data_IF_645848533619
#
_entry.id   IF_645848533619
#
_cell.length_a   1.000
_cell.length_b   1.000
_cell.length_c   1.000
_cell.angle_alpha   90.00
_cell.angle_beta   90.00
_cell.angle_gamma   90.00
#
_symmetry.space_group_name_H-M   'P 1'
#
loop_
_entity.id
_entity.type
_entity.pdbx_description
1 polymer ?
#
# COMPACT_ATOMS: atom_id res chain seq x y z
N UNK A 1 17.49 -3.59 19.14
CA UNK A 1 15.55 -4.21 19.13
C UNK A 1 15.45 -2.84 18.64
N UNK A 2 14.82 -2.54 17.70
CA UNK A 2 13.67 -1.51 17.04
C UNK A 2 12.32 -0.99 17.93
N UNK A 3 12.37 -0.01 17.72
CA UNK A 3 10.72 0.44 18.58
C UNK A 3 9.89 0.72 17.18
N UNK A 4 8.34 0.02 17.05
CA UNK A 4 7.76 0.36 16.54
C UNK A 4 6.50 1.16 17.28
N UNK A 5 5.69 2.23 16.34
CA UNK A 5 4.72 2.87 16.65
C UNK A 5 3.28 1.82 16.92
N UNK A 6 2.55 1.87 17.72
CA UNK A 6 1.58 0.68 17.65
C UNK A 6 0.27 1.09 17.18
N UNK A 7 0.02 2.62 17.26
CA UNK A 7 -1.03 3.89 16.69
C UNK A 7 -0.98 3.10 15.16
N UNK A 8 -2.58 3.02 14.74
CA UNK A 8 -3.02 2.54 13.34
C UNK A 8 -2.57 2.87 12.60
N UNK A 9 -1.82 2.74 11.41
CA UNK A 9 -1.43 3.49 10.60
C UNK A 9 -0.15 4.25 10.21
N UNK A 10 0.16 4.12 11.70
CA UNK A 10 1.35 4.98 11.70
C UNK A 10 2.63 4.01 11.84
N UNK A 11 3.22 4.71 10.55
CA UNK A 11 4.76 3.61 10.01
C UNK A 11 5.91 3.77 10.07
N UNK A 12 5.79 4.81 11.41
CA UNK A 12 7.19 5.42 12.17
C UNK A 12 8.25 4.01 12.94
N UNK A 13 9.18 4.50 13.12
CA UNK A 13 10.31 3.35 13.90
C UNK A 13 11.92 4.12 14.13
N UNK A 14 12.24 3.54 15.27
CA UNK A 14 12.80 4.29 15.97
C UNK A 14 14.16 4.55 14.98
N UNK A 15 14.51 3.50 14.30
CA UNK A 15 15.76 3.48 13.42
C UNK A 15 15.65 4.46 12.10
N UNK A 16 14.70 4.96 11.30
CA UNK A 16 14.68 5.87 10.51
C UNK A 16 13.89 7.30 11.00
N UNK A 17 13.28 7.46 11.74
CA UNK A 17 12.24 8.38 12.41
C UNK A 17 13.63 8.83 13.39
N UNK A 18 14.72 9.47 13.81
CA UNK A 18 15.94 9.25 15.08
C UNK A 18 15.51 10.22 15.68
N UNK A 19 14.65 11.53 15.48
CA UNK A 19 14.42 12.68 15.74
C UNK A 19 13.15 12.13 17.02
N UNK A 20 12.13 11.57 16.46
CA UNK A 20 11.16 11.20 17.36
C UNK A 20 11.23 10.31 18.55
N UNK A 21 10.04 10.76 19.65
CA UNK A 21 10.40 10.18 20.97
C UNK A 21 9.45 8.47 20.59
N UNK A 22 9.69 7.66 21.78
CA UNK A 22 8.70 6.58 21.30
C UNK A 22 8.29 6.18 23.23
N UNK A 23 7.45 6.09 23.62
CA UNK A 23 7.17 6.23 24.92
C UNK A 23 6.68 4.71 25.21
N UNK A 24 6.47 4.52 26.34
CA UNK A 24 6.15 3.28 26.58
C UNK A 24 4.41 2.89 26.50
N UNK A 25 3.66 2.34 26.42
CA UNK A 25 2.59 1.94 27.66
C UNK A 25 2.56 1.91 28.77
N UNK A 26 1.77 2.70 29.73
CA UNK A 26 1.63 3.40 30.86
C UNK A 26 1.68 1.70 31.15
N UNK A 27 2.47 1.34 32.71
CA UNK A 27 2.50 0.46 33.41
C UNK A 27 1.46 0.64 34.55
N UNK A 28 1.00 -0.63 35.25
CA UNK A 28 -0.11 -0.67 35.94
C UNK A 28 0.48 -0.39 37.47
N UNK A 29 0.79 0.30 38.37
CA UNK A 29 1.91 0.48 39.76
C UNK A 29 0.59 -0.53 40.66
N UNK A 30 1.26 -1.36 41.51
CA UNK A 30 0.69 -2.66 42.39
C UNK A 30 0.70 -1.58 43.71
N UNK A 31 1.65 -1.10 43.80
CA UNK A 31 1.66 -0.32 45.28
C UNK A 31 0.78 0.40 46.35
N UNK A 32 0.96 0.64 47.38
CA UNK A 32 -0.17 0.71 48.65
C UNK A 32 -0.72 2.48 48.17
N UNK A 33 -0.13 3.40 47.46
CA UNK A 33 -0.53 4.71 46.96
C UNK A 33 -2.06 4.09 46.13
N UNK A 34 -3.53 3.91 46.91
CA UNK A 34 -4.24 3.68 46.35
C UNK A 34 -5.27 4.44 44.77
N UNK A 35 -4.49 5.63 45.60
CA UNK A 35 -5.17 7.19 44.02
C UNK A 35 -3.87 6.73 42.94
N UNK A 36 -2.85 6.33 43.02
CA UNK A 36 -1.86 6.73 42.01
C UNK A 36 -2.01 5.22 41.29
N UNK A 37 -2.54 3.89 42.01
CA UNK A 37 -3.08 3.03 41.18
C UNK A 37 -4.37 2.99 40.63
N UNK A 38 -5.19 3.72 40.74
CA UNK A 38 -6.28 4.19 40.34
C UNK A 38 -6.00 4.64 38.80
N UNK A 39 -5.31 5.57 39.18
CA UNK A 39 -4.88 6.78 37.92
C UNK A 39 -4.22 5.94 36.64
N UNK A 40 -2.93 4.98 37.48
CA UNK A 40 -2.44 4.39 36.55
C UNK A 40 -3.07 3.41 35.84
N UNK A 41 -3.87 2.32 36.47
CA UNK A 41 -4.98 1.88 35.73
C UNK A 41 -5.68 2.41 34.52
N UNK A 42 -6.63 3.54 35.22
CA UNK A 42 -7.09 4.32 34.30
C UNK A 42 -6.77 4.99 33.17
N UNK A 43 -5.25 5.01 32.94
CA UNK A 43 -4.43 5.58 32.53
C UNK A 43 -3.99 4.69 31.40
N UNK A 44 -3.73 3.63 31.67
CA UNK A 44 -3.49 2.34 30.70
C UNK A 44 -4.78 1.77 30.14
N UNK A 45 -5.94 1.84 30.72
CA UNK A 45 -7.25 1.61 29.82
C UNK A 45 -7.20 2.43 29.14
N UNK A 46 -7.37 4.11 29.54
CA UNK A 46 -7.38 4.97 27.69
C UNK A 46 -6.40 4.90 26.74
N UNK A 47 -5.31 4.69 27.09
CA UNK A 47 -4.35 4.58 25.75
C UNK A 47 -4.97 3.32 25.18
N UNK A 48 -4.66 2.02 25.46
CA UNK A 48 -5.36 0.96 24.87
C UNK A 48 -6.71 0.96 24.45
N UNK A 49 -7.39 1.80 24.86
CA UNK A 49 -9.26 2.68 24.18
C UNK A 49 -8.86 3.68 23.19
N UNK A 50 -7.59 4.33 23.20
CA UNK A 50 -7.21 5.12 21.90
C UNK A 50 -6.66 4.40 20.87
N UNK A 51 -5.87 3.47 21.08
CA UNK A 51 -5.05 2.49 20.17
C UNK A 51 -5.67 1.69 19.43
N UNK A 52 -6.70 1.18 20.13
CA UNK A 52 -7.89 0.52 19.45
C UNK A 52 -7.32 -0.50 18.72
N UNK A 53 -6.47 -1.57 19.06
CA UNK A 53 -6.20 -2.52 18.59
C UNK A 53 -6.09 -3.52 19.20
N UNK A 54 -6.93 -4.77 18.86
CA UNK A 54 -7.51 -6.20 19.55
C UNK A 54 -6.44 -6.94 19.68
N UNK A 55 -5.55 -6.97 19.13
CA UNK A 55 -3.79 -7.61 19.45
C UNK A 55 -3.66 -7.29 21.04
N UNK A 56 -3.46 -5.94 21.26
CA UNK A 56 -3.07 -5.35 22.36
C UNK A 56 -4.13 -5.63 23.93
N UNK A 57 -5.52 -5.66 23.05
CA UNK A 57 -6.68 -5.50 24.18
C UNK A 57 -6.21 -7.12 25.25
N UNK A 58 -5.84 -8.11 24.50
CA UNK A 58 -5.91 -9.49 25.51
C UNK A 58 -4.68 -9.40 26.27
N UNK A 59 -3.54 -9.03 25.81
CA UNK A 59 -2.03 -9.46 26.36
C UNK A 59 -1.04 -8.06 25.51
N UNK A 60 -1.40 -6.80 26.25
CA UNK A 60 -0.76 -5.93 26.09
C UNK A 60 0.90 -5.88 26.45
N UNK A 61 1.83 -6.42 25.50
CA UNK A 61 3.43 -6.52 25.48
C UNK A 61 3.89 -5.32 26.68
N UNK A 62 4.84 -5.21 27.29
CA UNK A 62 5.59 -4.35 27.69
C UNK A 62 6.19 -3.47 26.61
N UNK A 63 6.93 -4.49 25.32
CA UNK A 63 7.39 -3.42 23.98
C UNK A 63 6.46 -2.45 23.44
N UNK A 64 5.04 -2.54 23.51
CA UNK A 64 3.91 -1.38 23.12
C UNK A 64 4.80 -0.10 22.98
N UNK A 65 5.01 0.94 22.43
CA UNK A 65 5.70 2.16 22.47
C UNK A 65 4.45 2.80 21.37
N UNK A 66 4.68 4.03 21.51
CA UNK A 66 3.86 5.06 20.51
C UNK A 66 4.51 6.39 20.73
N UNK A 67 4.94 6.57 19.12
CA UNK A 67 5.75 7.97 18.51
C UNK A 67 5.18 9.37 19.24
N UNK A 68 6.23 10.21 19.79
CA UNK A 68 5.69 11.49 19.62
C UNK A 68 4.81 12.28 19.24
N UNK A 69 4.73 12.43 17.97
CA UNK A 69 3.74 12.69 16.77
C UNK A 69 2.15 12.50 17.64
N UNK A 70 1.84 11.64 18.14
CA UNK A 70 0.75 11.69 18.94
C UNK A 70 -0.07 11.92 20.11
N UNK A 71 1.23 13.69 20.50
CA UNK A 71 0.79 13.72 21.37
C UNK A 71 0.94 15.32 20.91
N UNK A 72 0.25 16.86 21.45
CA UNK A 72 0.25 17.82 21.14
C UNK A 72 1.82 18.46 21.24
N UNK A 73 2.20 18.09 22.37
CA UNK A 73 3.54 18.91 23.40
C UNK A 73 4.60 17.87 22.57
N UNK A 74 4.42 16.68 21.92
CA UNK A 74 5.49 15.19 21.76
C UNK A 74 5.77 14.55 22.87
N UNK A 75 4.76 14.47 23.65
CA UNK A 75 5.20 14.10 24.83
C UNK A 75 4.17 13.69 26.26
N UNK A 76 3.95 12.37 26.82
CA UNK A 76 2.56 12.05 27.43
C UNK A 76 3.09 13.34 28.62
N UNK A 77 1.81 13.43 29.04
CA UNK A 77 1.80 14.86 30.55
C UNK A 77 2.14 13.78 31.68
N UNK A 78 2.23 14.11 33.08
CA UNK A 78 2.15 13.77 34.17
C UNK A 78 0.90 12.91 34.28
N UNK A 79 0.83 11.85 35.29
CA UNK A 79 0.49 10.76 35.56
C UNK A 79 -1.56 11.58 36.42
N UNK A 80 -1.08 12.74 37.47
CA UNK A 80 -1.87 13.52 37.61
C UNK A 80 -2.31 14.18 37.23
N UNK A 81 -1.95 14.91 35.72
CA UNK A 81 -2.49 15.56 34.87
C UNK A 81 -3.66 14.69 34.29
N UNK A 82 -5.06 14.88 34.79
CA UNK A 82 -5.59 13.97 33.72
C UNK A 82 -6.70 14.58 32.80
N UNK A 83 -7.04 16.12 33.28
CA UNK A 83 -7.55 16.65 31.98
C UNK A 83 -6.54 17.30 31.15
N UNK A 84 -5.11 16.87 31.24
CA UNK A 84 -4.48 17.81 30.05
C UNK A 84 -4.75 16.61 28.96
N UNK A 85 -4.63 17.28 27.62
CA UNK A 85 -5.03 16.76 26.20
C UNK A 85 -3.98 15.13 26.10
N UNK A 86 -2.56 15.86 26.26
CA UNK A 86 -1.65 14.64 26.23
C UNK A 86 -1.26 13.71 27.31
N UNK A 87 -2.53 13.76 28.06
CA UNK A 87 -2.56 12.55 29.44
C UNK A 87 -2.41 10.93 28.73
N UNK A 88 -3.49 10.90 27.29
CA UNK A 88 -3.05 10.38 26.33
C UNK A 88 -3.09 10.34 25.24
N UNK A 89 -2.82 9.16 23.80
CA UNK A 89 -2.86 9.93 22.86
C UNK A 89 -3.68 9.99 22.09
N UNK A 90 -3.88 11.44 21.38
CA UNK A 90 -4.73 12.05 20.90
C UNK A 90 -4.56 12.54 19.95
N UNK A 91 -3.45 12.21 18.71
CA UNK A 91 -3.44 12.77 17.58
C UNK A 91 -3.06 12.16 16.91
N UNK A 92 -3.49 12.08 15.20
CA UNK A 92 -3.80 10.96 14.00
C UNK A 92 -3.12 9.74 14.88
N UNK A 93 -4.82 9.45 15.06
CA UNK A 93 -4.72 8.27 15.61
C UNK A 93 -5.14 7.19 14.23
N UNK A 94 -5.72 7.51 12.95
CA UNK A 94 -5.46 6.28 11.72
C UNK A 94 -6.63 6.33 11.54
N UNK A 95 -7.61 6.84 12.33
CA UNK A 95 -9.28 6.13 12.11
C UNK A 95 -10.22 7.61 11.15
N UNK A 96 -9.72 8.40 10.58
CA UNK A 96 -10.64 9.12 9.60
C UNK A 96 -10.83 8.58 8.44
N UNK A 97 -12.33 7.83 9.00
CA UNK A 97 -12.52 6.81 7.95
C UNK A 97 -12.99 7.40 6.34
N UNK A 98 -12.35 8.51 6.22
CA UNK A 98 -12.59 8.85 4.71
C UNK A 98 -11.96 9.11 3.47
N UNK A 99 -10.66 7.91 3.95
CA UNK A 99 -9.59 7.14 3.21
C UNK A 99 -9.78 6.19 2.43
N UNK A 100 -10.06 5.82 1.06
CA UNK A 100 -10.00 4.54 0.28
C UNK A 100 -8.84 4.56 0.12
N UNK A 101 -8.12 3.20 0.67
CA UNK A 101 -6.56 2.51 1.23
C UNK A 101 -5.70 2.50 -0.62
N UNK A 102 -5.87 3.78 -1.53
CA UNK A 102 -4.87 3.88 -2.48
C UNK A 102 -3.32 2.74 -2.67
N UNK A 103 -3.21 2.63 -0.74
CA UNK A 103 -2.15 2.11 -0.56
C UNK A 103 -2.04 0.26 -0.66
N UNK A 104 -3.68 0.04 -1.19
CA UNK A 104 -3.64 -1.84 -1.06
C UNK A 104 -2.82 -1.76 -2.60
N UNK A 105 -3.59 -1.31 -3.76
CA UNK A 105 -3.06 -1.26 -4.86
C UNK A 105 -1.37 -0.96 -5.34
N UNK A 106 -1.19 0.22 -4.60
CA UNK A 106 0.45 0.26 -4.51
C UNK A 106 1.13 -0.87 -4.14
N UNK A 107 1.04 -1.34 -2.99
CA UNK A 107 1.51 -2.57 -1.93
C UNK A 107 1.38 -3.88 -3.18
N UNK A 108 -0.12 -4.09 -4.20
CA UNK A 108 0.39 -4.98 -4.68
C UNK A 108 1.37 -4.57 -6.57
N UNK A 109 1.23 -3.53 -6.65
CA UNK A 109 2.09 -3.48 -7.84
C UNK A 109 3.62 -3.42 -7.65
N UNK A 110 3.91 -2.61 -5.96
CA UNK A 110 5.30 -3.09 -5.86
C UNK A 110 5.73 -4.37 -5.77
N UNK A 111 4.27 -5.51 -5.04
CA UNK A 111 4.87 -6.31 -5.02
C UNK A 111 5.27 -7.64 -6.27
N UNK A 112 3.98 -7.15 -7.50
CA UNK A 112 4.03 -7.37 -8.63
C UNK A 112 5.57 -7.19 -9.08
N UNK A 113 5.93 -5.97 -9.08
CA UNK A 113 7.59 -5.14 -9.55
C UNK A 113 8.97 -5.95 -8.94
N UNK A 114 8.30 -6.84 -7.63
CA UNK A 114 9.63 -7.65 -6.81
C UNK A 114 9.37 -8.75 -7.60
N UNK A 115 8.41 -9.51 -8.17
CA UNK A 115 8.17 -10.46 -8.89
C UNK A 115 9.23 -10.26 -9.95
N UNK A 116 8.50 -9.46 -11.10
CA UNK A 116 9.24 -9.53 -12.60
C UNK A 116 10.68 -8.71 -12.09
N UNK A 117 10.73 -8.35 -11.58
CA UNK A 117 12.16 -8.14 -11.24
C UNK A 117 13.37 -9.50 -10.83
N UNK A 118 12.97 -10.69 -10.35
CA UNK A 118 13.21 -11.56 -9.87
C UNK A 118 13.32 -12.21 -10.48
N UNK A 119 12.40 -12.57 -11.61
CA UNK A 119 11.93 -13.25 -13.35
C UNK A 119 13.20 -12.67 -14.01
N UNK A 120 13.35 -11.56 -14.03
CA UNK A 120 14.43 -10.57 -15.14
C UNK A 120 15.48 -11.32 -14.53
N UNK A 121 16.17 -11.02 -13.27
CA UNK A 121 17.33 -11.71 -12.55
C UNK A 121 17.90 -13.23 -13.28
N UNK A 122 16.73 -14.19 -12.87
CA UNK A 122 16.75 -15.54 -13.08
C UNK A 122 16.54 -15.86 -14.46
N UNK A 123 16.20 -15.45 -15.04
CA UNK A 123 16.41 -15.55 -17.21
C UNK A 123 17.29 -14.92 -17.54
N UNK A 124 17.89 -13.67 -17.00
CA UNK A 124 19.46 -13.29 -17.22
C UNK A 124 20.65 -14.16 -16.44
N UNK A 125 20.42 -14.95 -15.45
CA UNK A 125 21.41 -15.94 -15.13
C UNK A 125 21.14 -17.25 -15.83
N UNK A 126 20.23 -17.58 -16.17
CA UNK A 126 19.81 -19.00 -17.38
C UNK A 126 20.27 -19.05 -18.42
N UNK A 127 20.22 -17.70 -19.18
CA UNK A 127 20.66 -17.12 -20.28
C UNK A 127 22.12 -17.56 -20.61
N UNK A 128 23.04 -16.97 -19.10
CA UNK A 128 24.32 -16.69 -19.07
C UNK A 128 24.99 -18.47 -19.40
N UNK A 129 24.29 -19.04 -18.35
CA UNK A 129 24.26 -20.65 -18.11
C UNK A 129 24.45 -21.58 -19.77
N UNK A 130 22.98 -21.22 -19.93
CA UNK A 130 22.80 -22.04 -21.84
C UNK A 130 24.38 -21.08 -22.76
N UNK A 131 24.86 -19.66 -22.77
CA UNK A 131 25.54 -19.63 -23.10
C UNK A 131 27.01 -19.90 -22.97
N UNK A 132 27.57 -20.50 -21.90
CA UNK A 132 28.34 -21.02 -21.44
C UNK A 132 28.44 -22.75 -21.74
N UNK A 133 27.07 -23.51 -21.74
CA UNK A 133 26.98 -24.77 -21.83
C UNK A 133 27.14 -25.12 -23.84
N UNK A 134 27.04 -24.23 -24.48
CA UNK A 134 26.98 -23.91 -25.78
C UNK A 134 28.53 -23.84 -26.18
N UNK A 135 29.27 -23.00 -25.42
CA UNK A 135 30.77 -22.73 -25.65
C UNK A 135 31.55 -23.92 -25.45
N UNK A 136 31.16 -24.82 -24.19
CA UNK A 136 31.94 -26.18 -23.83
C UNK A 136 31.48 -27.43 -25.12
N UNK A 137 30.47 -27.18 -25.38
CA UNK A 137 29.72 -28.02 -26.77
C UNK A 137 30.81 -27.87 -27.82
N UNK A 138 31.23 -26.96 -28.27
CA UNK A 138 32.01 -26.42 -29.37
C UNK A 138 33.63 -26.72 -29.35
N UNK A 139 34.24 -26.74 -28.16
CA UNK A 139 35.48 -27.39 -27.83
C UNK A 139 36.00 -29.20 -27.95
N UNK A 140 35.18 -30.27 -28.44
CA UNK A 140 34.94 -31.55 -28.34
C UNK A 140 34.72 -32.11 -29.83
N UNK A 141 34.52 -31.70 -30.57
CA UNK A 141 34.03 -31.41 -32.41
C UNK A 141 35.53 -30.63 -33.30
N UNK A 142 36.57 -31.45 -32.82
CA UNK A 142 37.15 -31.24 -34.26
C UNK A 142 36.76 -31.35 -35.21
N UNK A 143 36.22 -30.20 -35.82
CA UNK A 143 35.58 -30.01 -37.24
C UNK A 143 36.52 -29.31 -37.78
N UNK A 144 37.35 -28.86 -38.75
CA UNK A 144 37.07 -28.41 -40.11
C UNK A 144 36.48 -27.46 -40.55
N UNK A 145 37.11 -26.56 -40.43
CA UNK A 145 35.92 -24.86 -40.96
C UNK A 145 35.79 -25.14 -42.72
N UNK A 146 34.33 -25.53 -42.48
CA UNK A 146 33.27 -25.51 -43.48
C UNK A 146 32.61 -24.13 -43.04
N UNK A 147 32.55 -22.84 -43.90
CA UNK A 147 31.50 -21.92 -43.96
C UNK A 147 30.40 -22.46 -43.41
N UNK A 148 29.75 -23.03 -42.74
CA UNK A 148 27.94 -23.05 -41.94
C UNK A 148 27.63 -21.29 -42.41
N UNK A 149 27.38 -21.08 -43.75
CA UNK A 149 26.22 -19.88 -43.98
C UNK A 149 25.20 -19.76 -43.00
N UNK A 150 25.61 -18.74 -42.04
CA UNK A 150 24.88 -18.05 -41.08
C UNK A 150 23.64 -18.06 -41.86
N UNK A 151 22.41 -18.74 -42.11
CA UNK A 151 21.20 -18.26 -42.49
C UNK A 151 20.33 -17.82 -40.81
N UNK A 152 20.61 -16.33 -41.39
CA UNK A 152 19.78 -15.74 -40.04
C UNK A 152 18.07 -16.83 -39.53
N UNK A 153 18.31 -16.96 -38.95
CA UNK A 153 16.55 -17.45 -38.24
C UNK A 153 16.08 -16.56 -38.29
N UNK A 154 15.80 -15.75 -39.14
CA UNK A 154 14.24 -15.41 -39.90
C UNK A 154 13.57 -15.31 -38.74
N UNK A 155 13.39 -14.63 -37.82
CA UNK A 155 11.57 -15.00 -36.90
C UNK A 155 10.40 -15.07 -37.74
N UNK A 156 10.31 -15.83 -38.55
CA UNK A 156 8.79 -15.55 -39.43
C UNK A 156 8.05 -14.43 -38.86
N UNK A 157 8.25 -13.51 -38.89
CA UNK A 157 6.75 -12.42 -38.78
C UNK A 157 6.23 -12.44 -39.70
N UNK A 158 4.89 -13.76 -39.44
CA UNK A 158 4.56 -13.69 -40.83
C UNK A 158 3.50 -12.36 -40.87
N UNK A 159 2.93 -12.13 -41.78
CA UNK A 159 2.05 -11.00 -42.31
C UNK A 159 0.66 -11.01 -41.64
N UNK A 160 0.16 -12.36 -40.92
CA UNK A 160 -0.68 -12.77 -40.11
C UNK A 160 -0.65 -12.26 -38.44
N UNK A 161 0.09 -12.68 -38.23
CA UNK A 161 0.87 -11.90 -36.82
C UNK A 161 0.41 -10.02 -36.82
N UNK A 162 0.97 -9.62 -37.54
CA UNK A 162 0.56 -8.18 -38.14
C UNK A 162 -1.09 -7.79 -38.39
N UNK A 163 -1.50 -8.42 -39.04
CA UNK A 163 -2.86 -8.49 -39.18
C UNK A 163 -3.84 -8.51 -37.96
N UNK A 164 -3.68 -9.95 -36.91
CA UNK A 164 -4.23 -9.75 -35.53
C UNK A 164 -3.65 -8.79 -34.82
N UNK A 165 -2.25 -8.06 -34.76
CA UNK A 165 -2.11 -7.68 -33.66
C UNK A 165 -2.74 -6.26 -34.18
N UNK A 166 -3.10 -5.54 -35.46
CA UNK A 166 -3.80 -4.60 -36.18
C UNK A 166 -5.40 -4.65 -35.42
N UNK A 167 -6.04 -5.43 -35.61
CA UNK A 167 -7.24 -5.98 -35.61
C UNK A 167 -7.65 -5.99 -34.46
N UNK A 168 -6.74 -6.81 -33.21
CA UNK A 168 -6.86 -6.36 -31.34
C UNK A 168 -6.83 -5.09 -31.01
N UNK A 169 -5.95 -4.35 -31.87
CA UNK A 169 -6.00 -2.82 -31.40
C UNK A 169 -6.82 -1.61 -32.16
N UNK A 170 -7.36 -1.79 -32.61
CA UNK A 170 -9.00 -1.44 -33.37
C UNK A 170 -9.88 -2.18 -32.28
N UNK A 171 -10.31 -3.30 -32.34
CA UNK A 171 -10.87 -3.96 -30.98
C UNK A 171 -10.87 -3.31 -29.63
N UNK A 172 -9.70 -3.14 -29.28
CA UNK A 172 -9.35 -2.21 -28.02
C UNK A 172 -9.57 -1.24 -27.97
N UNK A 173 -9.31 0.11 -28.95
CA UNK A 173 -10.03 1.45 -29.22
C UNK A 173 -11.36 1.19 -29.05
N UNK A 174 -12.25 0.60 -29.84
CA UNK A 174 -13.70 0.40 -29.62
C UNK A 174 -13.84 0.03 -28.41
N UNK A 175 -14.01 -1.02 -27.47
CA UNK A 175 -13.77 -1.24 -26.25
C UNK A 175 -13.43 0.19 -25.30
N UNK A 176 -12.04 0.60 -25.11
CA UNK A 176 -11.96 1.83 -24.53
C UNK A 176 -12.80 3.34 -25.02
N UNK A 177 -13.44 3.03 -26.23
CA UNK A 177 -14.76 4.23 -26.30
C UNK A 177 -15.67 3.84 -25.83
N UNK A 178 -16.52 2.80 -25.75
CA UNK A 178 -17.27 2.23 -24.99
C UNK A 178 -17.21 2.34 -23.58
N UNK A 179 -15.96 2.20 -22.62
CA UNK A 179 -15.91 2.00 -21.51
C UNK A 179 -15.84 3.22 -20.83
N UNK A 180 -15.25 4.31 -21.88
CA UNK A 180 -14.70 5.77 -21.68
C UNK A 180 -16.78 6.55 -21.45
N UNK A 181 -17.57 5.92 -22.67
CA UNK A 181 -18.78 6.60 -22.50
C UNK A 181 -19.83 6.07 -21.53
N UNK A 182 -19.56 4.62 -21.11
CA UNK A 182 -20.35 4.03 -19.67
C UNK A 182 -20.32 4.92 -18.75
N UNK A 183 -18.68 5.32 -17.99
CA UNK A 183 -18.33 5.73 -17.54
C UNK A 183 -18.73 7.68 -17.09
N UNK A 184 -18.60 8.12 -18.27
CA UNK A 184 -19.44 9.39 -18.45
C UNK A 184 -21.18 9.17 -18.39
N UNK A 185 -21.85 8.36 -18.41
CA UNK A 185 -23.24 8.18 -18.31
C UNK A 185 -22.99 7.90 -16.76
N UNK A 186 -22.54 6.77 -16.36
CA UNK A 186 -22.56 6.66 -14.42
C UNK A 186 -22.04 7.67 -13.90
N UNK A 187 -21.61 8.76 -14.33
CA UNK A 187 -20.60 9.64 -13.21
C UNK A 187 -21.60 10.24 -12.85
N UNK A 188 -21.44 10.87 -11.70
CA UNK A 188 -22.21 11.76 -10.84
C UNK A 188 -21.69 13.11 -11.02
N UNK A 189 -20.94 13.78 -11.77
CA UNK A 189 -20.64 14.64 -12.55
C UNK A 189 -21.83 15.79 -12.62
N UNK A 190 -21.36 17.09 -12.84
CA UNK A 190 -22.44 18.63 -12.92
C UNK A 190 -22.97 17.99 -14.74
N UNK A 191 -21.88 18.22 -15.24
CA UNK A 191 -21.67 18.23 -16.67
C UNK A 191 -23.00 16.83 -16.91
N UNK A 192 -22.96 15.36 -16.49
CA UNK A 192 -23.62 14.89 -16.52
C UNK A 192 -24.81 14.65 -16.36
N UNK A 193 -25.54 15.42 -15.56
CA UNK A 193 -26.53 15.71 -15.11
C UNK A 193 -27.52 16.97 -15.51
N UNK A 194 -26.78 17.92 -16.19
CA UNK A 194 -27.14 18.63 -17.25
C UNK A 194 -27.59 18.46 -18.31
N UNK A 195 -27.09 16.94 -18.87
CA UNK A 195 -27.99 16.38 -20.04
C UNK A 195 -28.61 15.71 -20.20
N UNK A 196 -29.30 15.15 -18.98
CA UNK A 196 -30.40 14.02 -18.48
C UNK A 196 -31.30 14.92 -17.62
N UNK A 197 -32.24 15.10 -17.75
CA UNK A 197 -33.23 15.77 -17.14
C UNK A 197 -33.98 14.52 -16.00
N UNK A 198 -34.24 13.73 -16.45
CA UNK A 198 -34.83 11.70 -15.92
C UNK A 198 -33.60 11.76 -14.72
N UNK A 199 -32.46 11.70 -15.06
CA UNK A 199 -31.37 11.46 -13.87
C UNK A 199 -31.33 12.60 -13.26
N UNK A 200 -31.47 13.44 -13.41
CA UNK A 200 -31.95 14.60 -12.36
C UNK A 200 -32.83 14.38 -11.14
N UNK A 201 -33.88 14.17 -12.18
CA UNK A 201 -35.26 13.54 -10.99
C UNK A 201 -35.41 12.66 -10.49
N UNK A 202 -34.29 11.63 -10.95
CA UNK A 202 -34.11 10.11 -10.04
C UNK A 202 -33.05 10.71 -8.89
N UNK A 203 -32.46 11.50 -8.92
CA UNK A 203 -31.60 11.24 -8.19
C UNK A 203 -31.77 12.37 -6.94
N UNK A 204 -31.89 13.96 -7.18
CA UNK A 204 -32.70 14.71 -6.85
C UNK A 204 -33.71 15.50 -6.07
N UNK A 205 -34.89 14.01 -6.99
CA UNK A 205 -36.20 14.97 -7.41
C UNK A 205 -36.73 16.25 -7.58
N UNK A 206 -35.63 17.23 -8.54
CA UNK A 206 -35.74 17.98 -9.08
C UNK A 206 -36.43 17.84 -10.42
N UNK A 207 -36.97 18.46 -11.18
CA UNK A 207 -37.51 18.57 -12.47
C UNK A 207 -36.75 18.40 -13.73
N UNK A 208 -35.73 19.67 -13.61
CA UNK A 208 -34.54 19.76 -14.52
C UNK A 208 -33.10 20.51 -13.58
N UNK A 209 -32.35 19.98 -14.52
CA UNK A 209 -31.42 20.70 -13.99
C UNK A 209 -31.34 22.46 -14.01
N UNK A 210 -31.80 23.01 -12.50
CA UNK A 210 -31.39 24.43 -12.55
C UNK A 210 -30.20 25.09 -12.08
N UNK A 211 -29.94 25.83 -12.85
CA UNK A 211 -28.48 26.16 -11.88
C UNK A 211 -28.82 27.52 -11.09
#
# INVERSE_FOLDING_TARGET
MVNFCAVYGCSNRSNREKDRSYFRLPAVITRPNDEKQALSKERRATWLARIRRDDLSSNPSDFVRVCSDHFISGKPSSIYDKDNPDWAPSQKLGYDCNKVKESSQERYNRAQERVEKRRRSEGAIALMELSKAAMEETMDAGVTVEELNCKAFQTDITSEYFTELIQNEETLKKENAALKEQLKQNSLSQDSFEEDNDKVLFYTGLPNWTL
#
